data_IF_205268027828
#
_entry.id   IF_205268027828
#
_cell.length_a   1.000
_cell.length_b   1.000
_cell.length_c   1.000
_cell.angle_alpha   90.00
_cell.angle_beta   90.00
_cell.angle_gamma   90.00
#
_symmetry.space_group_name_H-M   'P 1'
#
loop_
_entity.id
_entity.type
_entity.pdbx_description
1 polymer ?
#
# COMPACT_ATOMS: atom_id res chain seq x y z
N UNK A 1 -4.04 -10.84 2.20
CA UNK A 1 -2.82 -11.06 2.40
C UNK A 1 -2.44 -11.02 4.00
N UNK A 2 -2.80 -9.77 4.60
CA UNK A 2 -3.21 -9.95 6.04
C UNK A 2 -1.65 -9.53 6.67
N UNK A 3 -0.20 -8.84 5.66
CA UNK A 3 0.94 -8.92 6.06
C UNK A 3 1.39 -7.88 6.85
N UNK A 4 1.41 -6.70 6.71
CA UNK A 4 1.25 -5.46 7.85
C UNK A 4 1.03 -5.87 8.93
N UNK A 5 2.31 -5.90 10.29
CA UNK A 5 1.71 -6.18 11.24
C UNK A 5 2.43 -4.92 12.37
N UNK A 6 1.89 -4.48 13.20
CA UNK A 6 1.90 -3.40 13.74
C UNK A 6 3.02 -4.08 15.66
N UNK A 7 4.17 -3.11 15.98
CA UNK A 7 5.09 -3.09 17.03
C UNK A 7 4.19 -3.12 18.40
N UNK A 8 3.57 -3.91 18.73
CA UNK A 8 2.12 -3.55 20.27
C UNK A 8 3.28 -3.30 21.00
N UNK A 9 4.38 -3.69 21.20
CA UNK A 9 5.30 -3.41 22.55
C UNK A 9 5.85 -2.02 22.70
N UNK A 10 5.98 -1.25 21.72
CA UNK A 10 6.78 0.04 22.00
C UNK A 10 5.56 1.21 21.55
N UNK A 11 5.80 2.48 22.26
CA UNK A 11 4.90 3.69 22.69
C UNK A 11 4.50 4.16 21.16
N UNK A 12 5.66 4.50 20.64
CA UNK A 12 5.65 4.96 18.89
C UNK A 12 6.13 3.89 18.27
N UNK A 13 4.75 2.44 18.39
CA UNK A 13 5.15 1.23 17.26
C UNK A 13 4.88 1.58 15.90
N UNK A 14 5.93 1.00 15.00
CA UNK A 14 5.99 1.13 13.50
C UNK A 14 5.27 -0.17 12.89
N UNK A 15 4.71 -0.19 12.01
CA UNK A 15 4.20 -1.03 11.20
C UNK A 15 5.36 -1.70 10.19
N UNK A 16 5.18 -2.93 10.64
CA UNK A 16 6.49 -3.59 9.90
C UNK A 16 6.50 -4.76 8.93
N UNK A 17 7.20 -5.07 7.86
CA UNK A 17 6.56 -6.11 6.72
C UNK A 17 7.81 -6.15 6.21
N UNK A 18 7.94 -7.15 5.60
CA UNK A 18 8.93 -7.81 4.84
C UNK A 18 9.25 -6.40 3.48
N UNK A 19 10.75 -5.77 3.54
CA UNK A 19 10.91 -4.88 2.83
C UNK A 19 11.90 -5.32 1.67
N UNK A 20 12.00 -6.82 1.63
CA UNK A 20 12.63 -7.79 0.45
C UNK A 20 14.87 -7.35 0.70
N UNK A 21 14.74 -7.15 1.63
CA UNK A 21 16.45 -7.06 2.20
C UNK A 21 16.70 -5.98 1.13
N UNK A 22 15.92 -4.50 1.38
CA UNK A 22 16.42 -3.41 0.34
C UNK A 22 17.57 -2.71 0.05
N UNK A 23 18.22 -3.24 1.78
CA UNK A 23 19.58 -2.91 2.35
C UNK A 23 20.85 -3.83 1.75
N UNK A 24 20.37 -5.12 1.43
CA UNK A 24 20.88 -5.85 1.01
C UNK A 24 20.96 -5.89 -0.91
N UNK A 25 20.13 -5.76 -1.01
CA UNK A 25 20.02 -5.16 -3.00
C UNK A 25 20.85 -4.06 -3.05
N UNK A 26 20.67 -2.80 -2.51
CA UNK A 26 21.62 -1.97 -2.43
C UNK A 26 22.99 -2.40 -2.65
N UNK A 27 23.45 -3.32 -1.98
CA UNK A 27 24.79 -4.01 -2.24
C UNK A 27 25.02 -5.20 -3.35
N UNK A 28 23.96 -5.23 -4.21
CA UNK A 28 24.12 -6.07 -5.16
C UNK A 28 24.03 -7.53 -4.67
N UNK A 29 23.51 -7.52 -3.29
CA UNK A 29 22.95 -9.08 -2.56
C UNK A 29 22.04 -9.57 -2.52
N UNK A 30 21.51 -10.65 -3.30
CA UNK A 30 20.19 -11.56 -2.71
C UNK A 30 19.74 -11.32 -1.08
N UNK A 31 18.64 -11.19 -1.10
CA UNK A 31 17.90 -11.30 0.26
C UNK A 31 18.14 -12.78 1.04
N UNK A 32 18.28 -12.25 2.27
CA UNK A 32 18.30 -12.98 3.08
C UNK A 32 18.35 -14.61 3.39
N UNK A 33 17.09 -14.57 2.94
CA UNK A 33 16.16 -15.64 2.48
C UNK A 33 16.33 -16.76 1.59
N UNK A 34 16.40 -15.91 0.26
CA UNK A 34 16.89 -16.98 -0.53
C UNK A 34 18.49 -17.67 -0.27
N UNK A 35 19.18 -16.67 -0.14
CA UNK A 35 20.98 -17.15 -0.03
C UNK A 35 20.55 -18.14 1.72
N UNK A 36 19.67 -18.01 2.40
CA UNK A 36 19.84 -18.97 3.25
C UNK A 36 19.58 -20.27 3.18
N UNK A 37 18.63 -20.79 1.96
CA UNK A 37 17.68 -21.77 1.61
C UNK A 37 18.61 -23.00 0.90
N UNK A 38 18.57 -23.79 1.85
CA UNK A 38 19.97 -24.96 1.41
C UNK A 38 19.17 -26.04 0.42
N UNK A 39 18.33 -25.76 0.19
CA UNK A 39 17.19 -26.81 -0.92
C UNK A 39 16.86 -25.82 -2.48
N UNK A 40 17.32 -24.89 -2.30
CA UNK A 40 16.70 -23.72 -3.22
C UNK A 40 15.09 -23.81 -3.77
N UNK A 41 14.40 -23.93 -2.57
CA UNK A 41 12.79 -23.47 -2.81
C UNK A 41 12.75 -22.19 -2.34
N UNK A 42 13.48 -21.38 -2.00
CA UNK A 42 13.31 -19.84 -2.15
C UNK A 42 14.48 -19.11 -3.47
N UNK A 43 13.87 -18.67 -4.23
CA UNK A 43 15.12 -18.21 -5.81
C UNK A 43 14.83 -16.84 -5.46
N UNK A 44 15.87 -15.70 -5.72
CA UNK A 44 15.57 -14.77 -6.23
C UNK A 44 16.47 -14.14 -7.52
N UNK A 45 15.61 -13.61 -8.14
CA UNK A 45 15.92 -13.01 -9.64
C UNK A 45 14.99 -11.87 -10.64
N UNK A 46 14.72 -11.84 -11.48
CA UNK A 46 14.12 -11.25 -12.61
C UNK A 46 12.76 -12.02 -12.59
N UNK A 47 11.61 -11.30 -12.36
CA UNK A 47 10.01 -11.83 -11.98
C UNK A 47 9.77 -12.94 -13.47
N UNK A 48 10.19 -12.38 -14.96
CA UNK A 48 9.71 -13.09 -16.05
C UNK A 48 10.55 -14.23 -15.82
N UNK A 49 11.57 -14.50 -16.02
CA UNK A 49 12.77 -15.47 -14.89
C UNK A 49 12.43 -16.49 -14.32
N UNK A 50 11.91 -15.99 -13.28
CA UNK A 50 11.53 -16.51 -12.01
C UNK A 50 9.90 -17.45 -12.65
N UNK A 51 8.85 -16.75 -13.29
CA UNK A 51 7.88 -17.65 -14.02
C UNK A 51 8.36 -18.25 -14.83
N UNK A 52 9.11 -18.29 -15.98
CA UNK A 52 9.47 -19.16 -16.78
C UNK A 52 10.27 -20.16 -15.81
N UNK A 53 10.79 -19.98 -15.37
CA UNK A 53 11.73 -21.27 -14.38
C UNK A 53 10.73 -21.71 -13.52
N UNK A 54 9.38 -21.19 -12.86
CA UNK A 54 8.00 -22.27 -12.28
C UNK A 54 7.00 -22.92 -13.25
N UNK A 55 6.91 -22.29 -14.70
CA UNK A 55 6.43 -23.05 -15.74
C UNK A 55 7.22 -24.46 -16.13
N UNK A 56 8.40 -24.12 -16.33
CA UNK A 56 9.34 -25.49 -16.53
C UNK A 56 9.63 -26.38 -15.53
N UNK A 57 9.52 -26.57 -14.40
CA UNK A 57 9.52 -26.73 -12.88
C UNK A 57 8.34 -27.82 -12.86
N UNK A 58 7.05 -26.67 -13.00
CA UNK A 58 5.49 -27.25 -12.91
C UNK A 58 5.50 -28.37 -14.36
N UNK A 59 5.69 -28.21 -15.26
CA UNK A 59 6.37 -28.95 -16.74
C UNK A 59 6.05 -29.99 -16.24
N UNK A 60 7.56 -30.00 -15.68
CA UNK A 60 8.68 -31.31 -15.42
C UNK A 60 8.12 -32.51 -14.47
N UNK A 61 7.40 -31.91 -13.49
CA UNK A 61 6.40 -32.54 -12.33
C UNK A 61 5.38 -32.31 -12.36
N UNK A 62 4.23 -32.64 -13.62
CA UNK A 62 2.79 -32.22 -13.08
C UNK A 62 1.95 -32.83 -12.29
N UNK A 63 2.38 -33.64 -11.75
CA UNK A 63 1.58 -35.01 -10.41
C UNK A 63 2.03 -34.24 -9.43
N UNK A 64 3.11 -33.27 -9.31
CA UNK A 64 3.65 -32.67 -8.07
C UNK A 64 2.92 -31.50 -7.84
N UNK A 65 2.56 -30.41 -8.60
CA UNK A 65 2.38 -28.86 -8.27
C UNK A 65 0.99 -29.03 -8.92
N UNK A 66 0.14 -28.25 -7.92
CA UNK A 66 -1.10 -27.45 -8.62
C UNK A 66 -0.42 -26.64 -9.87
N UNK A 67 -1.41 -26.49 -11.08
CA UNK A 67 -0.84 -25.92 -12.14
C UNK A 67 -1.44 -24.46 -11.85
N UNK A 68 -1.17 -23.71 -10.75
CA UNK A 68 -1.25 -22.51 -10.78
C UNK A 68 -0.07 -21.60 -10.13
N UNK A 69 0.22 -20.64 -10.21
CA UNK A 69 1.57 -20.00 -9.97
C UNK A 69 1.01 -18.57 -9.28
N UNK A 70 1.04 -19.05 -7.75
CA UNK A 70 0.12 -17.91 -7.08
C UNK A 70 1.20 -16.65 -7.19
N UNK A 71 0.26 -15.17 -7.60
CA UNK A 71 1.20 -14.14 -7.38
C UNK A 71 1.46 -13.62 -8.66
N UNK A 72 1.19 -14.91 -9.63
CA UNK A 72 1.53 -14.27 -11.28
C UNK A 72 0.72 -13.31 -11.67
N UNK A 73 -0.81 -13.50 -11.63
CA UNK A 73 -1.93 -12.43 -11.92
C UNK A 73 -2.64 -11.87 -10.82
N UNK A 74 -2.78 -12.49 -9.55
CA UNK A 74 -3.35 -11.91 -8.64
C UNK A 74 -3.40 -10.46 -8.04
N UNK A 75 -4.15 -9.94 -7.83
CA UNK A 75 -4.21 -8.33 -7.52
C UNK A 75 -3.20 -7.42 -8.39
N UNK A 76 -3.24 -7.66 -9.61
CA UNK A 76 -2.72 -7.26 -10.60
C UNK A 76 -1.26 -7.92 -11.06
N UNK A 77 -0.30 -8.69 -10.30
CA UNK A 77 0.57 -9.00 -10.20
C UNK A 77 1.50 -9.21 -9.23
N UNK A 78 2.16 -9.48 -8.46
CA UNK A 78 2.84 -9.82 -7.50
C UNK A 78 4.54 -10.02 -7.51
N UNK A 79 5.34 -9.49 -6.78
CA UNK A 79 6.94 -9.63 -6.63
C UNK A 79 7.50 -10.94 -5.91
N UNK A 80 6.01 -11.74 -5.69
CA UNK A 80 6.65 -12.95 -4.79
C UNK A 80 5.41 -14.21 -4.75
N UNK A 81 6.43 -14.99 -5.78
CA UNK A 81 5.74 -15.91 -6.58
C UNK A 81 5.78 -17.53 -5.66
N UNK A 82 4.50 -18.02 -5.69
CA UNK A 82 4.79 -19.16 -4.65
C UNK A 82 4.05 -20.74 -6.07
N UNK A 83 4.86 -21.87 -5.54
CA UNK A 83 4.29 -22.59 -6.37
C UNK A 83 3.88 -23.83 -4.85
N UNK A 84 2.96 -24.64 -4.85
CA UNK A 84 2.22 -25.74 -4.23
C UNK A 84 1.87 -26.95 -4.50
N UNK A 85 1.88 -28.04 -4.33
CA UNK A 85 1.82 -29.31 -4.22
C UNK A 85 0.31 -29.39 -3.95
N UNK A 86 -0.27 -28.54 -3.07
CA UNK A 86 -1.75 -29.00 -2.81
C UNK A 86 -2.25 -27.16 -3.04
N UNK A 87 -3.92 -27.43 -3.33
CA UNK A 87 -4.50 -26.05 -3.51
C UNK A 87 -4.11 -25.02 -2.02
N UNK A 88 -3.90 -23.53 -2.64
CA UNK A 88 -3.14 -22.57 -1.91
C UNK A 88 -4.68 -21.90 -0.79
N UNK A 89 -5.88 -22.69 -0.92
CA UNK A 89 -6.84 -22.60 0.14
C UNK A 89 -6.44 -23.17 1.16
N UNK A 90 -5.74 -24.56 1.15
CA UNK A 90 -5.53 -25.41 2.21
C UNK A 90 -4.56 -24.78 3.16
N UNK A 91 -3.36 -23.95 2.11
CA UNK A 91 -2.13 -23.19 2.99
C UNK A 91 -2.73 -21.87 3.74
N UNK A 92 -3.85 -21.48 3.54
CA UNK A 92 -4.60 -20.26 4.38
C UNK A 92 -3.86 -19.12 3.35
N UNK A 93 -3.76 -19.42 1.93
CA UNK A 93 -4.04 -18.16 1.02
C UNK A 93 -5.43 -17.94 0.76
N UNK A 94 -5.65 -16.47 0.57
CA UNK A 94 -6.78 -16.23 0.05
C UNK A 94 -6.97 -16.22 -1.38
N UNK A 95 -8.33 -16.35 -2.08
CA UNK A 95 -8.42 -16.47 -3.46
C UNK A 95 -8.45 -15.30 -4.13
N UNK A 96 -7.74 -14.68 -4.38
CA UNK A 96 -8.08 -13.10 -5.19
C UNK A 96 -8.28 -13.25 -6.73
N UNK A 97 -8.81 -12.23 -7.09
CA UNK A 97 -8.72 -11.67 -8.80
C UNK A 97 -7.82 -11.13 -9.47
N UNK A 98 -7.84 -10.68 -10.59
CA UNK A 98 -6.30 -10.14 -11.15
C UNK A 98 -6.76 -8.74 -10.87
N UNK A 99 -7.67 -8.08 -10.55
CA UNK A 99 -7.68 -6.81 -10.45
C UNK A 99 -6.99 -6.19 -8.82
N UNK A 100 -6.38 -4.93 -9.75
CA UNK A 100 -5.48 -4.10 -8.75
C UNK A 100 -6.33 -3.51 -7.40
N UNK A 101 -5.85 -3.92 -6.22
CA UNK A 101 -6.40 -3.64 -5.15
C UNK A 101 -6.60 -2.10 -4.80
N UNK A 102 -5.72 -1.29 -5.74
CA UNK A 102 -5.27 0.17 -5.36
C UNK A 102 -6.26 1.06 -6.26
N UNK A 103 -6.70 0.72 -7.53
CA UNK A 103 -7.32 1.31 -8.23
C UNK A 103 -8.68 2.27 -7.64
N UNK A 104 -9.47 1.70 -6.99
CA UNK A 104 -9.97 2.98 -5.70
C UNK A 104 -9.57 3.77 -4.95
N UNK A 105 -8.48 3.06 -3.93
CA UNK A 105 -8.01 3.92 -2.82
C UNK A 105 -6.90 5.15 -3.76
N UNK A 106 -6.75 5.11 -4.40
CA UNK A 106 -5.59 5.99 -5.45
C UNK A 106 -6.47 7.13 -6.17
N UNK A 107 -7.29 6.81 -6.83
CA UNK A 107 -8.59 7.73 -7.27
C UNK A 107 -8.89 8.77 -6.12
N UNK A 108 -9.09 7.72 -5.55
CA UNK A 108 -9.66 9.14 -4.08
C UNK A 108 -8.59 9.87 -3.22
N UNK A 109 -7.55 9.50 -2.92
CA UNK A 109 -6.51 9.81 -2.34
C UNK A 109 -5.86 10.86 -3.72
N UNK A 110 -5.86 10.95 -4.16
CA UNK A 110 -5.60 11.85 -5.34
C UNK A 110 -5.87 13.34 -5.40
N UNK A 111 -7.48 12.99 -5.26
CA UNK A 111 -7.99 14.20 -4.82
C UNK A 111 -7.85 14.94 -3.27
N UNK A 112 -7.18 14.44 -2.30
CA UNK A 112 -7.20 14.72 -1.01
C UNK A 112 -6.09 16.32 -0.99
N UNK A 113 -5.39 16.62 -1.90
CA UNK A 113 -4.94 18.02 -1.57
C UNK A 113 -5.44 19.07 -2.52
N UNK A 114 -6.37 19.01 -3.55
CA UNK A 114 -7.64 19.69 -3.87
C UNK A 114 -8.81 19.67 -2.69
N UNK A 115 -9.03 18.43 -1.99
CA UNK A 115 -10.42 19.03 -1.08
C UNK A 115 -9.53 20.01 -0.06
N UNK A 116 -8.48 19.50 0.80
CA UNK A 116 -8.13 20.25 1.36
C UNK A 116 -8.00 21.86 1.24
N UNK A 117 -7.06 22.16 -0.10
CA UNK A 117 -7.00 23.58 -0.47
C UNK A 117 -8.35 24.38 -1.02
N UNK A 118 -9.38 23.22 -1.03
CA UNK A 118 -10.71 23.90 -1.15
C UNK A 118 -11.32 24.48 0.12
N UNK A 119 -11.00 23.61 1.42
CA UNK A 119 -11.48 23.83 2.49
C UNK A 119 -10.58 24.67 3.26
N UNK A 120 -9.30 25.32 2.73
CA UNK A 120 -8.93 25.89 3.73
C UNK A 120 -9.35 27.39 2.95
N UNK A 121 -9.11 27.34 1.81
CA UNK A 121 -10.27 28.71 0.94
C UNK A 121 -10.86 29.14 1.75
N UNK A 122 -12.32 28.10 1.66
CA UNK A 122 -13.75 28.28 1.93
C UNK A 122 -13.67 28.67 3.57
N UNK A 123 -12.58 28.01 4.42
CA UNK A 123 -12.54 28.84 6.26
C UNK A 123 -11.89 30.36 5.95
N UNK A 124 -10.97 30.36 5.06
CA UNK A 124 -10.49 31.93 5.15
C UNK A 124 -11.02 32.88 4.43
N UNK A 125 -11.74 32.30 3.87
CA UNK A 125 -13.33 33.61 3.28
C UNK A 125 -14.38 33.17 4.26
N UNK A 126 -14.26 32.71 4.78
CA UNK A 126 -15.84 32.73 5.63
C UNK A 126 -14.98 33.71 7.02
N UNK A 127 -13.59 33.53 7.81
CA UNK A 127 -13.27 34.14 8.35
C UNK A 127 -13.14 35.43 7.89
N UNK A 128 -13.00 35.57 6.49
CA UNK A 128 -12.56 37.01 6.59
C UNK A 128 -13.84 38.14 6.31
N UNK A 129 -15.08 37.42 6.08
CA UNK A 129 -16.49 38.06 6.05
C UNK A 129 -17.26 38.19 7.21
N UNK A 130 -16.98 37.15 8.35
CA UNK A 130 -17.45 37.46 9.65
C UNK A 130 -16.70 37.85 10.28
N UNK A 131 -15.19 38.51 10.11
CA UNK A 131 -14.36 39.32 10.80
C UNK A 131 -14.92 40.57 10.15
N UNK A 132 -15.26 41.05 8.44
CA UNK A 132 -15.36 42.32 8.38
C UNK A 132 -17.34 42.47 9.00
N UNK A 133 -18.08 41.98 8.98
CA UNK A 133 -19.05 42.23 9.51
C UNK A 133 -19.00 42.89 10.71
N UNK A 134 -18.14 41.92 11.79
CA UNK A 134 -18.01 42.04 12.88
C UNK A 134 -17.36 43.67 13.49
N UNK A 135 -16.29 43.96 12.35
CA UNK A 135 -15.85 45.33 12.26
C UNK A 135 -16.56 46.41 11.82
N UNK A 136 -17.77 46.39 10.72
CA UNK A 136 -18.57 47.20 10.70
C UNK A 136 -19.96 46.94 11.54
N UNK A 137 -20.18 46.28 12.40
CA UNK A 137 -20.93 46.46 13.58
C UNK A 137 -20.53 46.94 14.59
N UNK A 138 -19.11 46.84 15.02
CA UNK A 138 -18.83 47.75 16.32
C UNK A 138 -18.13 49.17 15.99
N UNK A 139 -18.18 49.32 14.26
CA UNK A 139 -18.18 50.75 13.37
C UNK A 139 -19.41 51.38 13.78
N UNK A 140 -20.57 50.82 13.26
CA UNK A 140 -21.69 51.54 13.83
C UNK A 140 -22.45 51.77 15.34
N UNK A 141 -21.81 50.35 16.15
CA UNK A 141 -22.08 51.13 17.74
C UNK A 141 -21.42 52.41 18.58
N UNK A 142 -20.31 52.02 17.55
CA UNK A 142 -18.88 53.42 18.14
C UNK A 142 -19.62 55.18 17.85
N UNK A 143 -20.44 55.25 16.24
CA UNK A 143 -20.84 56.07 15.82
C UNK A 143 -22.26 56.33 16.54
N UNK A 144 -23.18 55.71 16.82
CA UNK A 144 -24.38 56.27 17.65
C UNK A 144 -24.11 56.08 19.00
N UNK A 145 -22.64 55.53 19.72
CA UNK A 145 -21.83 56.06 21.16
C UNK A 145 -21.44 57.46 21.20
N UNK A 146 -21.15 57.94 19.75
CA UNK A 146 -20.55 59.55 19.93
C UNK A 146 -21.38 60.09 19.20
N UNK A 147 -22.93 60.31 19.01
CA UNK A 147 -23.82 60.95 18.57
C UNK A 147 -24.63 61.15 19.25
N UNK A 148 -25.36 60.36 20.25
CA UNK A 148 -26.25 60.61 21.35
C UNK A 148 -25.58 60.93 22.72
#
# INVERSE_FOLDING_TARGET
FDVPKFEWEKSLGLIVKCDMCVDRQAQGMEPSCAKACPTGAITFGERDDLIADARTRMAAHPDKYVDHIYGENEVGGTSKLYMSAVPFSLIGFPELGPEEIPRYAEAVMKQTPTVAIGMAAAASGLFWILKRRQDNMVSTIEKEEVEG
#
